data_IF_645745263343
#
_entry.id   IF_645745263343
#
_cell.length_a   1.000
_cell.length_b   1.000
_cell.length_c   1.000
_cell.angle_alpha   90.00
_cell.angle_beta   90.00
_cell.angle_gamma   90.00
#
_symmetry.space_group_name_H-M   'P 1'
#
loop_
_entity.id
_entity.type
_entity.pdbx_description
1 polymer ?
#
# COMPACT_ATOMS: atom_id res chain seq x y z
N UNK A 1 -20.40 -6.32 -5.69
CA UNK A 1 -18.99 -6.46 -6.15
C UNK A 1 -18.20 -5.72 -7.30
N UNK A 2 -17.78 -4.30 -6.89
CA UNK A 2 -17.69 -3.17 -7.86
C UNK A 2 -17.03 -2.65 -6.65
N UNK A 3 -16.14 -2.08 -6.51
CA UNK A 3 -15.32 -0.96 -8.01
C UNK A 3 -13.88 -1.11 -8.33
N UNK A 4 -13.28 -1.49 -9.72
CA UNK A 4 -11.86 -1.09 -9.99
C UNK A 4 -11.96 -0.43 -10.69
N UNK A 5 -12.69 1.25 -10.34
CA UNK A 5 -13.18 2.15 -11.27
C UNK A 5 -11.97 3.44 -10.51
N UNK A 6 -10.87 3.52 -9.98
CA UNK A 6 -10.17 3.95 -10.19
C UNK A 6 -8.24 4.23 -10.42
N UNK A 7 -8.80 3.67 -11.51
CA UNK A 7 -7.51 3.96 -12.17
C UNK A 7 -5.85 3.10 -12.34
N UNK A 8 -5.91 2.68 -11.19
CA UNK A 8 -4.98 1.71 -10.60
C UNK A 8 -3.91 3.35 -10.09
N UNK A 9 -4.28 4.31 -9.55
CA UNK A 9 -3.75 5.63 -9.27
C UNK A 9 -3.64 5.75 -7.98
N UNK A 10 -2.61 5.00 -7.79
CA UNK A 10 -1.45 4.35 -6.37
C UNK A 10 -1.06 5.89 -6.21
N UNK A 11 -1.83 6.33 -5.13
CA UNK A 11 -0.56 7.48 -4.06
C UNK A 11 0.44 6.69 -3.43
N UNK A 12 1.64 6.08 -3.80
CA UNK A 12 2.84 5.22 -4.20
C UNK A 12 3.52 6.75 -3.27
N UNK A 13 4.01 6.50 -1.65
CA UNK A 13 5.47 7.27 -1.43
C UNK A 13 5.57 6.54 -0.13
N UNK A 14 7.60 6.45 -0.64
CA UNK A 14 8.25 6.33 0.07
C UNK A 14 7.99 6.61 2.09
N UNK A 15 8.32 5.31 2.44
CA UNK A 15 8.38 5.57 4.31
C UNK A 15 10.42 6.44 4.37
N UNK A 16 10.65 7.33 4.82
CA UNK A 16 11.42 7.41 5.29
C UNK A 16 11.94 6.51 6.31
N UNK A 17 13.21 5.93 6.04
CA UNK A 17 14.18 5.71 7.41
C UNK A 17 13.73 4.28 7.86
N UNK A 18 12.55 3.65 7.24
CA UNK A 18 12.52 2.31 7.61
C UNK A 18 11.89 0.92 7.01
N UNK A 19 12.11 -0.11 7.39
CA UNK A 19 11.18 -1.05 6.07
C UNK A 19 9.82 -1.07 6.58
N UNK A 20 8.62 -0.96 6.61
CA UNK A 20 8.93 -1.27 4.63
C UNK A 20 9.12 -0.43 4.35
N UNK A 21 9.88 -0.19 2.63
CA UNK A 21 10.04 1.02 2.33
C UNK A 21 9.01 1.88 1.77
N UNK A 22 8.14 0.90 1.33
CA UNK A 22 6.98 1.77 0.74
C UNK A 22 5.12 1.80 0.63
N UNK A 23 4.90 2.52 1.20
CA UNK A 23 3.50 2.82 1.27
C UNK A 23 2.07 3.14 -0.27
N UNK A 24 1.78 2.26 -0.49
CA UNK A 24 0.93 2.25 -1.32
C UNK A 24 -0.81 2.58 -1.04
N UNK A 25 -1.92 3.57 -1.50
CA UNK A 25 -2.86 3.96 -1.24
C UNK A 25 -3.69 3.22 -2.61
N UNK A 26 -4.60 2.73 -1.77
CA UNK A 26 -5.70 1.82 -3.03
C UNK A 26 -7.30 1.86 -2.46
N UNK A 27 -8.19 3.36 -2.51
CA UNK A 27 -9.31 3.64 -1.72
C UNK A 27 -8.94 3.69 -0.46
N UNK A 28 -9.49 2.54 0.43
CA UNK A 28 -9.35 2.81 1.99
C UNK A 28 -8.50 1.62 2.32
N UNK A 29 -7.24 0.87 1.19
CA UNK A 29 -6.82 0.38 1.62
C UNK A 29 -5.05 0.84 1.72
N UNK A 30 -4.28 0.47 2.83
CA UNK A 30 -3.30 0.93 2.77
C UNK A 30 -2.21 -0.58 2.81
N UNK A 31 -1.32 -0.46 1.92
CA UNK A 31 -0.53 -1.83 1.40
C UNK A 31 0.61 -0.83 1.43
N UNK A 32 1.60 -1.78 2.72
CA UNK A 32 3.18 -2.06 2.90
C UNK A 32 3.73 -3.01 2.30
N UNK A 33 4.99 -2.36 1.57
CA UNK A 33 5.56 -3.09 0.66
C UNK A 33 6.86 -2.88 0.45
N UNK A 34 7.80 -3.70 -0.04
CA UNK A 34 9.29 -3.28 -0.48
C UNK A 34 9.40 -3.72 -1.64
N UNK A 35 10.10 -3.41 -2.66
CA UNK A 35 10.91 -3.69 -4.33
C UNK A 35 11.78 -4.05 -3.48
N UNK A 36 12.65 -5.62 -4.15
CA UNK A 36 14.23 -6.08 -4.63
C UNK A 36 14.36 -6.46 -5.71
N UNK A 37 14.78 -6.22 -6.52
CA UNK A 37 15.49 -6.29 -7.77
C UNK A 37 14.05 -6.65 -8.45
N UNK A 38 13.26 -7.61 -8.99
CA UNK A 38 12.45 -7.87 -9.67
C UNK A 38 11.18 -8.46 -8.69
N UNK A 39 11.47 -8.45 -7.50
CA UNK A 39 10.77 -8.96 -6.29
C UNK A 39 10.18 -7.41 -5.68
N UNK A 40 8.61 -7.97 -5.57
CA UNK A 40 7.42 -7.10 -4.75
C UNK A 40 7.32 -7.89 -3.65
N UNK A 41 7.56 -7.71 -2.15
CA UNK A 41 7.36 -8.55 -1.12
C UNK A 41 6.21 -7.13 -0.43
N UNK A 42 5.16 -8.04 0.08
CA UNK A 42 3.97 -7.32 0.85
C UNK A 42 4.13 -8.11 2.13
N UNK A 43 3.85 -6.87 3.05
CA UNK A 43 4.08 -6.83 4.45
C UNK A 43 2.36 -6.86 5.28
N UNK A 44 2.22 -6.17 4.53
CA UNK A 44 0.80 -6.17 5.63
C UNK A 44 -0.38 -5.01 4.30
N UNK A 45 -1.54 -5.48 4.55
CA UNK A 45 -2.82 -5.01 3.87
C UNK A 45 -3.69 -4.58 5.34
N UNK A 46 -3.96 -3.45 5.11
CA UNK A 46 -4.65 -2.38 6.50
C UNK A 46 -5.25 -1.78 5.45
N UNK A 47 -6.93 -2.11 5.97
CA UNK A 47 -8.44 -1.04 5.73
C UNK A 47 -7.97 -0.07 6.81
N UNK A 48 -8.49 1.28 5.77
CA UNK A 48 -8.57 2.82 6.70
C UNK A 48 -9.10 2.38 8.36
N UNK A 49 -10.37 1.74 8.11
CA UNK A 49 -11.17 1.63 9.52
C UNK A 49 -10.23 0.84 10.52
N UNK A 50 -9.53 -0.21 10.16
CA UNK A 50 -8.59 -1.06 11.16
C UNK A 50 -7.21 -0.15 11.58
N UNK A 51 -7.00 1.13 11.02
CA UNK A 51 -5.78 1.65 11.80
C UNK A 51 -5.92 2.57 12.94
N UNK A 52 -7.28 2.86 12.98
CA UNK A 52 -7.68 4.14 14.04
C UNK A 52 -8.45 2.99 15.12
N UNK A 53 -7.79 1.92 15.71
CA UNK A 53 -7.95 0.92 16.72
C UNK A 53 -7.33 0.87 17.57
#
# INVERSE_FOLDING_TARGET
MEEISNDLKGDVKRLANFTPEYRLRVGDYRILFETYKDKITIYRILHRKDVYK
#
